data_IF_618184788187
#
_entry.id   IF_618184788187
#
_cell.length_a   1.000
_cell.length_b   1.000
_cell.length_c   1.000
_cell.angle_alpha   90.00
_cell.angle_beta   90.00
_cell.angle_gamma   90.00
#
_symmetry.space_group_name_H-M   'P 1'
#
loop_
_entity.id
_entity.type
_entity.pdbx_description
1 polymer ?
#
# COMPACT_ATOMS: atom_id res chain seq x y z
N UNK A 1 -19.47 15.10 23.35
CA UNK A 1 -19.26 15.31 22.14
C UNK A 1 -18.25 14.67 21.67
N UNK A 2 -18.16 14.52 20.36
CA UNK A 2 -17.31 13.43 19.91
C UNK A 2 -16.39 14.14 19.36
N UNK A 3 -14.95 14.01 19.35
CA UNK A 3 -13.87 14.92 18.51
C UNK A 3 -14.76 15.26 16.94
N UNK A 4 -14.36 16.66 16.39
CA UNK A 4 -15.13 16.75 15.07
C UNK A 4 -14.07 16.23 13.76
N UNK A 5 -12.97 15.88 14.67
CA UNK A 5 -11.87 15.57 13.79
C UNK A 5 -11.81 13.72 13.60
N UNK A 6 -12.21 12.97 14.82
CA UNK A 6 -12.22 11.81 15.05
C UNK A 6 -13.77 11.36 14.20
N UNK A 7 -14.84 12.54 14.31
CA UNK A 7 -16.09 12.21 13.35
C UNK A 7 -15.82 12.46 11.68
N UNK A 8 -14.84 12.97 11.18
CA UNK A 8 -14.41 13.11 9.93
C UNK A 8 -13.76 12.11 10.03
N UNK A 9 -12.52 11.53 10.18
CA UNK A 9 -12.21 10.20 10.05
C UNK A 9 -13.02 9.38 9.97
N UNK A 10 -13.44 9.23 11.22
CA UNK A 10 -14.31 7.96 10.96
C UNK A 10 -15.48 8.02 9.56
N UNK A 11 -16.19 8.89 9.30
CA UNK A 11 -16.74 8.97 7.60
C UNK A 11 -15.76 8.80 6.73
N UNK A 12 -14.89 9.67 6.74
CA UNK A 12 -13.95 8.69 5.58
C UNK A 12 -13.55 7.72 5.04
N UNK A 13 -13.04 6.96 6.30
CA UNK A 13 -12.58 6.01 6.63
C UNK A 13 -13.95 4.99 6.07
N UNK A 14 -15.31 5.00 6.55
CA UNK A 14 -16.78 4.47 6.27
C UNK A 14 -16.62 4.49 4.40
N UNK A 15 -16.45 5.70 3.98
CA UNK A 15 -16.76 5.63 2.63
C UNK A 15 -15.82 4.79 1.59
N UNK A 16 -15.04 5.11 1.90
CA UNK A 16 -13.48 4.28 1.59
C UNK A 16 -13.68 2.85 1.65
N UNK A 17 -14.15 2.29 3.09
CA UNK A 17 -14.32 0.96 3.20
C UNK A 17 -15.16 -0.01 2.14
N UNK A 18 -16.73 1.26 1.77
CA UNK A 18 -17.34 1.19 1.05
C UNK A 18 -17.06 0.44 -0.32
N UNK A 19 -15.65 0.81 -1.17
CA UNK A 19 -15.31 0.43 -2.32
C UNK A 19 -14.59 -1.13 -1.99
N UNK A 20 -14.51 -2.05 -1.06
CA UNK A 20 -14.11 -3.31 -0.82
C UNK A 20 -16.06 -3.89 -0.32
N UNK A 21 -16.76 -3.11 -0.76
CA UNK A 21 -17.84 -3.56 -0.30
C UNK A 21 -18.73 -3.66 -1.81
N UNK A 22 -18.61 -3.11 -2.49
CA UNK A 22 -18.95 -2.74 -3.62
C UNK A 22 -18.20 -3.20 -5.00
N UNK A 23 -17.05 -2.38 -5.01
CA UNK A 23 -16.16 -3.27 -6.03
C UNK A 23 -15.13 -4.55 -6.34
N UNK A 24 -16.32 -5.60 -5.51
CA UNK A 24 -15.70 -6.85 -5.62
C UNK A 24 -16.46 -8.15 -6.03
N UNK A 25 -15.63 -8.76 -6.98
CA UNK A 25 -16.93 -10.23 -7.49
C UNK A 25 -16.87 -11.01 -5.91
N UNK A 26 -18.34 -11.20 -5.60
CA UNK A 26 -18.88 -11.73 -4.05
C UNK A 26 -18.47 -13.03 -4.57
N UNK A 27 -18.46 -13.49 -5.67
CA UNK A 27 -18.54 -15.27 -5.99
C UNK A 27 -17.20 -16.09 -5.63
N UNK A 28 -15.57 -14.70 -5.92
CA UNK A 28 -14.49 -15.64 -5.78
C UNK A 28 -13.32 -14.54 -4.96
N UNK A 29 -14.30 -13.34 -4.73
CA UNK A 29 -13.83 -12.41 -3.43
C UNK A 29 -12.28 -11.50 -4.41
N UNK A 30 -11.98 -11.67 -5.74
CA UNK A 30 -12.01 -10.65 -6.36
C UNK A 30 -11.72 -8.88 -5.88
N UNK A 31 -11.23 -8.24 -5.91
CA UNK A 31 -11.73 -6.61 -6.24
C UNK A 31 -10.64 -6.01 -7.07
N UNK A 32 -11.93 -5.01 -7.63
CA UNK A 32 -11.04 -4.44 -8.85
C UNK A 32 -10.25 -3.34 -8.70
N UNK A 33 -9.25 -3.04 -9.77
CA UNK A 33 -8.29 -2.54 -9.64
C UNK A 33 -9.07 -0.53 -9.89
N UNK A 34 -9.52 -0.79 -10.21
CA UNK A 34 -10.20 0.61 -9.98
C UNK A 34 -11.91 0.95 -10.57
N UNK A 35 -12.52 1.86 -10.35
CA UNK A 35 -13.72 1.75 -10.91
C UNK A 35 -14.16 2.22 -12.86
N UNK A 36 -13.24 1.75 -13.10
CA UNK A 36 -13.44 1.68 -14.62
C UNK A 36 -14.16 0.46 -15.46
N UNK A 37 -15.25 0.66 -16.07
CA UNK A 37 -15.88 -0.52 -16.32
C UNK A 37 -14.85 -1.44 -17.68
N UNK A 38 -15.09 -2.37 -17.03
CA UNK A 38 -14.30 -3.88 -17.80
C UNK A 38 -13.03 -3.90 -16.81
N UNK A 39 -12.80 -3.70 -15.70
CA UNK A 39 -11.18 -3.59 -15.23
C UNK A 39 -10.97 -4.68 -14.43
N UNK A 40 -10.23 -4.85 -14.62
CA UNK A 40 -9.27 -6.30 -13.63
C UNK A 40 -9.66 -6.13 -12.68
N UNK A 41 -9.05 -7.23 -11.88
CA UNK A 41 -9.13 -6.81 -10.05
C UNK A 41 -7.49 -7.13 -10.26
N UNK A 42 -6.99 -6.26 -9.39
CA UNK A 42 -5.20 -6.04 -8.54
C UNK A 42 -5.42 -6.80 -7.75
N UNK A 43 -4.53 -7.84 -7.54
CA UNK A 43 -3.70 -8.70 -6.31
C UNK A 43 -3.57 -8.05 -5.18
N UNK A 44 -2.84 -6.92 -5.32
CA UNK A 44 -2.35 -6.08 -4.20
C UNK A 44 -3.75 -5.60 -3.43
N UNK A 45 -4.76 -5.39 -4.37
CA UNK A 45 -6.19 -4.58 -3.82
C UNK A 45 -7.01 -5.40 -2.81
N UNK A 46 -6.81 -6.86 -3.17
CA UNK A 46 -7.43 -7.86 -2.89
C UNK A 46 -6.85 -7.88 -1.54
N UNK A 47 -5.32 -7.98 -0.76
CA UNK A 47 -4.45 -7.89 0.04
C UNK A 47 -4.98 -6.86 0.90
N UNK A 48 -5.12 -5.87 0.59
CA UNK A 48 -5.99 -4.58 1.07
C UNK A 48 -7.22 -5.24 1.98
N UNK A 49 -8.25 -5.79 1.16
CA UNK A 49 -9.18 -6.31 1.32
C UNK A 49 -9.50 -6.99 2.16
N UNK A 50 -8.80 -8.28 2.42
CA UNK A 50 -8.40 -8.57 3.38
C UNK A 50 -8.46 -8.34 5.14
N UNK A 51 -7.50 -7.16 4.96
CA UNK A 51 -7.43 -6.54 6.30
C UNK A 51 -8.53 -5.39 6.74
N UNK A 52 -9.06 -4.65 5.60
CA UNK A 52 -10.49 -3.98 5.49
C UNK A 52 -11.62 -4.32 6.37
N UNK A 53 -11.93 -5.78 5.62
CA UNK A 53 -13.09 -6.55 6.17
C UNK A 53 -13.10 -6.84 7.65
N UNK A 54 -11.30 -6.85 8.52
CA UNK A 54 -11.13 -7.35 9.59
C UNK A 54 -11.67 -5.61 10.19
N UNK A 55 -11.54 -4.65 9.74
CA UNK A 55 -11.52 -3.00 10.16
C UNK A 55 -13.08 -3.11 10.25
N UNK A 56 -13.49 -3.36 9.04
CA UNK A 56 -15.34 -3.57 9.30
C UNK A 56 -15.87 -3.51 10.11
N UNK A 57 -15.27 -5.30 10.23
CA UNK A 57 -15.84 -6.04 11.77
C UNK A 57 -15.74 -5.17 13.00
N UNK A 58 -14.49 -4.69 13.01
CA UNK A 58 -14.43 -3.99 14.37
C UNK A 58 -15.21 -3.21 14.59
N UNK A 59 -15.04 -2.03 13.77
CA UNK A 59 -15.38 -0.60 13.25
C UNK A 59 -17.37 -0.67 13.29
N UNK A 60 -18.07 -1.95 13.35
CA UNK A 60 -19.26 -1.94 12.85
C UNK A 60 -19.62 -1.48 11.86
N UNK A 61 -18.68 -1.89 10.93
CA UNK A 61 -19.01 -1.37 9.40
C UNK A 61 -19.97 -2.67 8.14
N UNK A 62 -19.59 -3.61 8.53
CA UNK A 62 -20.05 -4.98 8.45
C UNK A 62 -20.15 -6.08 9.51
N UNK A 63 -21.02 -6.69 10.04
CA UNK A 63 -21.23 -8.08 10.65
C UNK A 63 -20.03 -8.86 10.40
N UNK A 64 -19.22 -9.53 11.52
CA UNK A 64 -17.69 -10.13 11.76
C UNK A 64 -17.78 -11.48 10.75
N UNK A 65 -18.86 -11.99 10.74
CA UNK A 65 -19.86 -13.36 10.27
C UNK A 65 -19.46 -12.95 8.50
N UNK A 66 -20.21 -11.91 8.06
CA UNK A 66 -20.04 -11.21 6.51
C UNK A 66 -18.28 -11.56 6.12
N UNK A 67 -17.42 -11.01 7.28
CA UNK A 67 -16.50 -10.23 6.70
C UNK A 67 -15.29 -11.98 6.86
N UNK A 68 -15.97 -12.58 8.07
CA UNK A 68 -15.39 -13.91 7.97
C UNK A 68 -15.51 -14.84 6.43
N UNK A 69 -16.58 -14.72 6.08
CA UNK A 69 -17.35 -15.23 4.94
C UNK A 69 -15.99 -14.87 3.40
N UNK A 70 -16.89 -13.24 3.71
CA UNK A 70 -15.67 -12.79 2.10
C UNK A 70 -13.84 -13.32 2.37
N UNK A 71 -13.75 -13.38 3.38
CA UNK A 71 -12.54 -13.57 4.24
C UNK A 71 -11.95 -15.23 3.44
N UNK A 72 -12.81 -16.22 3.84
CA UNK A 72 -13.18 -17.34 3.13
C UNK A 72 -13.07 -17.45 1.63
N UNK A 73 -13.98 -16.88 1.35
CA UNK A 73 -14.06 -16.89 -0.82
C UNK A 73 -13.10 -16.90 -0.91
N UNK A 74 -12.46 -15.48 -0.69
CA UNK A 74 -11.61 -15.28 -1.44
C UNK A 74 -9.89 -16.08 -1.28
N UNK A 75 -10.03 -16.28 0.17
CA UNK A 75 -8.67 -17.88 0.29
C UNK A 75 -8.68 -18.74 -0.50
N UNK A 76 -10.01 -19.10 -0.57
CA UNK A 76 -10.30 -20.70 -0.89
C UNK A 76 -10.11 -20.26 -2.85
N UNK A 77 -10.60 -19.06 -3.29
CA UNK A 77 -10.15 -18.91 -4.60
C UNK A 77 -8.23 -18.99 -4.73
N UNK A 78 -7.98 -18.60 -3.88
CA UNK A 78 -6.44 -18.34 -4.29
C UNK A 78 -5.62 -19.87 -4.24
N UNK A 79 -6.65 -20.48 -3.16
CA UNK A 79 -6.02 -21.52 -2.63
C UNK A 79 -6.06 -22.70 -4.03
N UNK A 80 -7.46 -22.63 -4.25
CA UNK A 80 -7.62 -23.49 -5.69
C UNK A 80 -7.44 -23.64 -7.10
N UNK A 81 -6.93 -22.07 -7.14
CA UNK A 81 -6.31 -21.63 -8.45
C UNK A 81 -5.46 -22.00 -9.02
N UNK A 82 -5.55 -22.20 -10.35
CA UNK A 82 -4.50 -22.64 -11.67
C UNK A 82 -3.21 -22.32 -10.90
N UNK A 83 -1.92 -23.04 -10.69
CA UNK A 83 -0.53 -22.69 -10.46
C UNK A 83 0.14 -23.24 -11.56
N UNK A 84 0.65 -22.78 -12.35
CA UNK A 84 1.48 -23.17 -13.36
C UNK A 84 1.74 -22.13 -15.03
N UNK A 85 2.92 -22.87 -15.71
CA UNK A 85 3.64 -21.92 -16.67
C UNK A 85 2.60 -21.49 -17.83
N UNK A 86 1.33 -22.06 -17.92
CA UNK A 86 0.07 -21.77 -18.70
C UNK A 86 0.21 -19.90 -18.77
N UNK A 87 0.29 -19.27 -19.84
CA UNK A 87 -0.23 -18.13 -20.31
C UNK A 87 -1.47 -17.42 -19.72
N UNK A 88 -2.23 -18.16 -19.03
CA UNK A 88 -4.19 -18.28 -18.53
C UNK A 88 -3.95 -18.61 -17.24
N UNK A 89 -2.99 -19.15 -16.33
CA UNK A 89 -3.02 -19.60 -15.21
C UNK A 89 -3.42 -18.53 -14.33
N UNK A 90 -3.75 -18.62 -13.03
CA UNK A 90 -4.03 -17.37 -11.89
C UNK A 90 -1.92 -17.40 -11.31
N UNK A 91 -1.41 -18.04 -11.16
CA UNK A 91 -0.96 -17.75 -10.25
C UNK A 91 0.58 -18.80 -10.84
N UNK A 92 1.83 -18.82 -10.41
CA UNK A 92 2.79 -20.07 -10.33
C UNK A 92 4.01 -19.78 -9.21
N UNK A 93 4.54 -20.76 -8.57
CA UNK A 93 5.71 -20.87 -7.32
C UNK A 93 4.72 -20.12 -6.13
N UNK A 94 3.52 -20.41 -6.39
CA UNK A 94 2.84 -19.06 -4.92
C UNK A 94 2.60 -17.66 -5.18
N UNK A 95 3.42 -17.37 -6.70
CA UNK A 95 3.10 -15.80 -7.11
C UNK A 95 1.79 -16.08 -7.83
N UNK A 96 1.45 -14.62 -7.58
CA UNK A 96 -0.12 -14.56 -8.34
C UNK A 96 0.19 -13.53 -9.41
N UNK A 97 -0.71 -13.10 -11.28
CA UNK A 97 -0.85 -12.45 -11.56
C UNK A 97 -0.71 -10.83 -10.66
N UNK A 98 -0.38 -9.98 -11.15
CA UNK A 98 -0.58 -8.68 -10.80
C UNK A 98 -1.83 -8.28 -11.11
N UNK A 99 -2.37 -8.41 -12.30
CA UNK A 99 -3.80 -8.39 -12.79
C UNK A 99 -4.65 -9.69 -13.14
N UNK A 100 -5.86 -9.87 -12.09
CA UNK A 100 -6.61 -11.10 -12.82
C UNK A 100 -7.90 -10.79 -13.40
N UNK A 101 -8.41 -11.26 -14.35
CA UNK A 101 -9.63 -11.11 -14.87
C UNK A 101 -10.70 -10.83 -13.40
N UNK A 102 -11.73 -10.50 -13.31
CA UNK A 102 -12.43 -10.08 -12.53
C UNK A 102 -13.46 -11.61 -12.06
N UNK A 103 -14.04 -12.07 -13.23
CA UNK A 103 -14.81 -13.36 -13.78
C UNK A 103 -14.03 -14.98 -13.45
N UNK A 104 -12.80 -14.87 -14.23
CA UNK A 104 -12.21 -15.89 -14.69
C UNK A 104 -11.48 -16.48 -13.75
N UNK A 105 -10.98 -15.03 -12.92
CA UNK A 105 -9.30 -15.28 -12.36
C UNK A 105 -8.23 -15.70 -13.09
N UNK A 106 -8.34 -15.11 -14.53
CA UNK A 106 -7.24 -15.77 -15.09
C UNK A 106 -6.42 -14.44 -15.33
N UNK A 107 -5.28 -14.49 -15.66
CA UNK A 107 -4.07 -13.46 -16.00
C UNK A 107 -4.69 -12.21 -17.12
N UNK A 108 -4.45 -11.16 -16.66
CA UNK A 108 -5.01 -10.07 -17.46
C UNK A 108 -4.03 -9.54 -18.02
N UNK A 109 -3.57 -9.07 -19.35
CA UNK A 109 -3.31 -7.77 -20.13
C UNK A 109 -1.77 -8.33 -20.17
N UNK A 110 -1.47 -9.73 -20.51
CA UNK A 110 -0.36 -10.19 -20.26
C UNK A 110 0.56 -9.74 -19.26
N UNK A 111 0.11 -9.21 -18.14
CA UNK A 111 1.07 -8.87 -17.03
C UNK A 111 1.84 -9.57 -16.29
N UNK A 112 3.10 -9.60 -15.40
CA UNK A 112 3.70 -10.32 -14.94
C UNK A 112 3.21 -10.87 -13.52
N UNK A 113 3.67 -12.22 -13.18
CA UNK A 113 3.41 -12.70 -12.08
C UNK A 113 4.61 -11.36 -11.50
N UNK A 114 3.49 -10.62 -10.34
CA UNK A 114 4.39 -10.03 -9.45
C UNK A 114 5.07 -10.06 -7.97
N UNK A 115 6.18 -9.85 -7.65
CA UNK A 115 6.74 -9.94 -6.42
C UNK A 115 6.32 -9.18 -5.36
N UNK A 116 5.89 -8.18 -5.44
CA UNK A 116 5.31 -6.95 -4.50
C UNK A 116 3.97 -6.64 -4.26
N UNK A 117 3.21 -7.14 -5.40
CA UNK A 117 1.30 -7.26 -5.43
C UNK A 117 1.32 -8.61 -4.55
N UNK A 118 2.07 -9.78 -4.77
CA UNK A 118 1.93 -11.10 -4.10
C UNK A 118 2.21 -11.06 -2.65
N UNK A 119 3.26 -10.04 -2.12
CA UNK A 119 3.65 -9.73 -1.05
C UNK A 119 2.56 -9.16 -0.37
N UNK A 120 2.08 -8.00 -0.96
CA UNK A 120 0.69 -7.03 -0.40
C UNK A 120 -0.67 -8.32 -0.19
N UNK A 121 -0.63 -8.77 -1.03
CA UNK A 121 -1.39 -10.31 -1.00
C UNK A 121 -1.75 -11.13 0.69
N UNK A 122 -0.74 -11.26 0.51
CA UNK A 122 -0.18 -12.29 1.65
C UNK A 122 0.36 -11.86 2.93
N UNK A 123 0.73 -10.36 3.07
CA UNK A 123 0.41 -9.11 4.20
C UNK A 123 -1.34 -9.40 4.54
N UNK A 124 -2.29 -9.01 3.68
CA UNK A 124 -3.83 -9.32 4.07
C UNK A 124 -4.22 -10.91 4.55
N UNK A 125 -3.23 -11.81 3.65
CA UNK A 125 -4.22 -13.20 4.08
C UNK A 125 -3.44 -13.50 5.52
N UNK A 126 -1.81 -13.22 6.01
CA UNK A 126 -1.33 -13.50 7.34
C UNK A 126 -2.27 -12.52 8.50
N UNK A 127 -2.86 -11.37 8.17
CA UNK A 127 -3.42 -10.40 8.93
C UNK A 127 -4.80 -11.41 9.33
N UNK A 128 -5.50 -11.74 8.10
CA UNK A 128 -6.22 -12.44 8.44
C UNK A 128 -6.44 -13.83 9.37
N UNK A 129 -5.19 -14.12 9.34
CA UNK A 129 -4.52 -15.88 9.84
C UNK A 129 -4.16 -14.90 11.86
N UNK A 130 -4.10 -14.20 11.89
CA UNK A 130 -3.98 -12.91 13.13
C UNK A 130 -5.30 -12.75 13.41
N UNK A 131 -6.21 -12.46 12.86
CA UNK A 131 -7.28 -11.94 13.50
C UNK A 131 -8.57 -13.23 13.59
N UNK A 132 -8.57 -13.68 12.65
CA UNK A 132 -9.59 -14.85 13.13
C UNK A 132 -9.02 -15.98 13.86
N UNK A 133 -9.74 -16.08 15.18
CA UNK A 133 -8.39 -17.05 16.31
C UNK A 133 -9.63 -18.01 17.09
N UNK A 134 -10.96 -17.68 16.70
CA UNK A 134 -12.02 -18.42 17.37
C UNK A 134 -11.89 -19.92 16.98
N UNK A 135 -12.78 -20.64 17.79
CA UNK A 135 -12.41 -22.24 18.05
C UNK A 135 -14.05 -22.41 17.19
N UNK A 136 -14.21 -22.23 15.70
CA UNK A 136 -15.39 -22.48 14.99
C UNK A 136 -14.35 -23.03 13.63
N UNK A 137 -15.65 -23.72 12.76
CA UNK A 137 -14.56 -24.17 10.97
C UNK A 137 -14.78 -23.69 10.67
N UNK A 138 -15.14 -21.63 10.48
CA UNK A 138 -14.90 -20.42 9.64
C UNK A 138 -13.59 -20.40 9.62
N UNK A 139 -13.41 -19.82 10.82
CA UNK A 139 -12.33 -19.47 11.85
C UNK A 139 -10.89 -20.58 11.65
N UNK A 140 -11.17 -21.75 11.60
CA UNK A 140 -9.89 -22.48 11.16
C UNK A 140 -9.52 -22.87 10.42
N UNK A 141 -10.60 -22.78 9.07
CA UNK A 141 -10.67 -22.88 8.17
C UNK A 141 -9.65 -21.70 7.01
N UNK A 142 -10.10 -20.02 7.84
CA UNK A 142 -8.80 -19.09 7.52
C UNK A 142 -7.76 -19.46 8.25
N UNK A 143 -7.47 -20.30 8.72
CA UNK A 143 -6.14 -19.94 9.59
C UNK A 143 -5.52 -20.98 8.37
N UNK A 144 -6.16 -22.57 8.29
CA UNK A 144 -5.24 -23.36 7.61
C UNK A 144 -4.73 -23.22 5.89
N UNK A 145 -5.81 -22.38 5.69
CA UNK A 145 -5.75 -21.31 4.19
C UNK A 145 -4.53 -20.29 3.88
N UNK A 146 -4.80 -19.52 5.25
CA UNK A 146 -3.52 -18.32 4.95
C UNK A 146 -2.10 -19.29 5.25
N UNK A 147 -2.20 -20.47 5.98
CA UNK A 147 -0.66 -21.14 6.28
C UNK A 147 -0.65 -21.77 4.95
N UNK A 148 -1.55 -21.79 4.21
CA UNK A 148 -1.45 -22.90 2.75
C UNK A 148 -0.94 -22.15 1.87
N UNK A 149 -1.36 -20.80 1.64
CA UNK A 149 -1.03 -19.79 0.57
C UNK A 149 0.23 -18.98 0.70
N UNK A 150 0.42 -18.73 2.57
CA UNK A 150 1.73 -18.18 2.87
C UNK A 150 3.04 -19.34 2.39
N UNK A 151 3.00 -20.66 2.56
CA UNK A 151 3.92 -21.32 2.36
C UNK A 151 4.06 -22.05 1.40
N UNK A 152 3.26 -21.64 0.37
CA UNK A 152 3.27 -22.26 -0.77
C UNK A 152 4.75 -21.09 -1.77
N UNK A 153 5.02 -20.00 -1.42
CA UNK A 153 5.58 -18.87 -2.05
C UNK A 153 6.48 -18.68 -1.74
N UNK A 154 7.50 -19.43 -3.25
CA UNK A 154 8.45 -19.74 -3.67
C UNK A 154 9.86 -18.24 -3.65
N UNK A 155 10.30 -17.89 -2.42
CA UNK A 155 10.72 -16.61 -2.29
C UNK A 155 12.17 -16.50 -3.15
N UNK A 156 12.29 -18.28 -3.01
CA UNK A 156 14.01 -18.71 -3.25
C UNK A 156 14.66 -18.48 -4.77
N UNK A 157 13.03 -19.16 -5.33
CA UNK A 157 12.91 -18.63 -7.06
C UNK A 157 12.81 -16.85 -7.41
N UNK A 158 12.34 -16.48 -6.94
CA UNK A 158 11.86 -15.02 -7.08
C UNK A 158 13.21 -14.22 -7.43
N UNK A 159 14.21 -14.63 -6.24
CA UNK A 159 16.18 -13.96 -6.71
C UNK A 159 16.60 -14.04 -8.25
N UNK A 160 16.09 -15.52 -9.43
CA UNK A 160 16.49 -15.28 -10.09
C UNK A 160 17.93 -15.72 -10.21
N UNK A 161 18.34 -16.06 -9.04
CA UNK A 161 20.03 -16.63 -8.97
C UNK A 161 20.40 -15.33 -8.61
N UNK A 162 20.12 -14.25 -8.56
CA UNK A 162 20.53 -12.60 -8.28
C UNK A 162 20.79 -12.36 -6.07
N UNK A 163 21.22 -10.94 -6.41
CA UNK A 163 21.25 -10.92 -4.78
C UNK A 163 20.05 -10.50 -4.20
N UNK A 164 19.03 -9.71 -5.07
CA UNK A 164 18.03 -8.91 -4.76
C UNK A 164 16.91 -9.80 -5.28
N UNK A 165 15.68 -9.71 -5.08
CA UNK A 165 14.34 -10.30 -4.94
C UNK A 165 13.91 -9.35 -6.81
N UNK A 166 13.82 -10.23 -7.51
CA UNK A 166 13.36 -10.20 -8.97
C UNK A 166 12.02 -9.04 -9.56
N UNK A 167 11.48 -8.26 -9.71
CA UNK A 167 10.30 -7.95 -9.91
C UNK A 167 9.07 -8.49 -10.17
N UNK A 168 9.40 -9.42 -11.04
CA UNK A 168 8.64 -10.27 -11.40
C UNK A 168 8.60 -11.20 -12.10
N UNK A 169 8.13 -12.57 -12.91
CA UNK A 169 8.26 -13.05 -14.32
C UNK A 169 7.04 -13.59 -14.95
N UNK A 170 7.34 -13.68 -16.24
CA UNK A 170 6.73 -13.84 -17.67
C UNK A 170 6.30 -15.39 -18.06
N UNK A 171 5.35 -15.58 -18.15
CA UNK A 171 5.58 -16.74 -19.02
C UNK A 171 6.02 -16.73 -20.69
N UNK A 172 6.93 -17.73 -20.70
CA UNK A 172 7.76 -17.68 -22.30
C UNK A 172 8.75 -16.86 -22.49
N UNK A 173 8.77 -15.79 -21.49
CA UNK A 173 10.23 -14.62 -21.47
C UNK A 173 10.80 -14.75 -20.39
N UNK A 174 10.07 -15.38 -19.68
CA UNK A 174 11.21 -15.65 -17.74
C UNK A 174 11.23 -14.34 -16.85
N UNK A 175 12.06 -14.08 -16.47
CA UNK A 175 12.27 -13.10 -14.92
C UNK A 175 12.38 -11.99 -15.94
N UNK A 176 11.77 -10.58 -14.95
CA UNK A 176 11.97 -9.48 -15.65
C UNK A 176 13.37 -8.95 -15.32
N UNK A 177 14.26 -7.81 -16.00
CA UNK A 177 15.12 -7.57 -15.55
C UNK A 177 15.67 -6.44 -14.76
N UNK A 178 14.63 -6.21 -13.96
CA UNK A 178 14.58 -5.33 -12.63
C UNK A 178 14.33 -6.11 -11.70
N UNK A 179 15.47 -5.56 -10.44
CA UNK A 179 15.18 -6.33 -9.09
C UNK A 179 14.95 -5.23 -8.40
N UNK A 180 14.38 -5.62 -7.22
CA UNK A 180 14.08 -4.46 -5.85
C UNK A 180 15.44 -3.96 -5.65
N UNK A 181 15.60 -2.88 -5.01
CA UNK A 181 16.76 -2.19 -5.01
C UNK A 181 16.72 -0.83 -4.28
N UNK A 182 17.70 -0.37 -3.34
CA UNK A 182 16.93 1.36 -2.62
C UNK A 182 15.84 0.13 -2.18
N UNK A 183 15.55 1.85 -1.22
CA UNK A 183 14.50 2.56 -0.30
C UNK A 183 13.14 2.38 -1.31
N UNK A 184 12.34 1.32 -1.81
CA UNK A 184 11.15 1.17 -2.38
C UNK A 184 9.84 0.73 -1.72
N UNK A 185 8.83 0.33 -2.09
CA UNK A 185 7.78 -0.40 -1.15
C UNK A 185 7.93 -1.93 -0.88
N UNK A 186 9.24 -2.35 -0.99
CA UNK A 186 9.40 -3.46 -0.71
C UNK A 186 9.83 -4.17 0.13
N UNK A 187 9.99 -3.01 1.09
CA UNK A 187 9.83 -3.83 2.94
C UNK A 187 9.61 -4.98 3.37
N UNK A 188 8.31 -4.64 3.25
CA UNK A 188 7.35 -5.98 3.46
C UNK A 188 7.46 -7.26 2.75
N UNK A 189 7.81 -7.00 1.53
CA UNK A 189 8.13 -8.92 0.88
C UNK A 189 9.55 -9.22 1.03
N UNK A 190 10.34 -8.11 1.68
CA UNK A 190 11.48 -8.61 2.28
C UNK A 190 11.42 -9.35 3.39
N UNK A 191 10.85 -8.78 4.49
CA UNK A 191 9.91 -9.34 5.92
C UNK A 191 9.59 -10.32 5.59
N UNK A 192 8.34 -10.48 4.40
CA UNK A 192 7.71 -11.89 4.47
C UNK A 192 8.30 -13.22 4.05
N UNK A 193 9.45 -12.49 3.16
CA UNK A 193 10.80 -13.43 2.01
C UNK A 193 11.70 -13.98 3.26
N UNK A 194 12.07 -13.39 4.07
CA UNK A 194 13.18 -14.01 5.61
C UNK A 194 12.01 -14.35 6.58
N UNK A 195 10.42 -14.63 6.68
CA UNK A 195 10.24 -15.04 7.60
C UNK A 195 9.42 -16.32 7.10
N UNK A 196 9.43 -16.21 5.79
CA UNK A 196 8.74 -17.89 5.36
C UNK A 196 9.20 -18.96 6.14
N UNK A 197 8.76 -19.81 6.61
CA UNK A 197 8.40 -21.51 7.03
C UNK A 197 9.53 -22.19 6.13
N UNK A 198 8.86 -22.27 4.79
CA UNK A 198 9.12 -23.18 3.44
C UNK A 198 9.92 -22.99 2.83
N UNK A 199 10.47 -21.35 2.06
CA UNK A 199 11.02 -21.05 0.92
C UNK A 199 11.95 -19.55 1.53
N UNK A 200 12.48 -19.73 2.69
CA UNK A 200 12.91 -18.08 3.00
C UNK A 200 13.83 -18.05 2.51
N UNK A 201 14.57 -16.61 1.80
CA UNK A 201 15.40 -15.77 1.65
C UNK A 201 16.78 -15.86 3.27
N UNK A 202 17.95 -15.57 2.37
CA UNK A 202 18.93 -15.29 3.78
C UNK A 202 18.81 -13.97 4.21
N UNK A 203 19.41 -13.66 4.89
CA UNK A 203 19.50 -11.99 5.49
C UNK A 203 20.69 -11.26 4.33
N UNK A 204 21.15 -11.76 3.78
CA UNK A 204 22.10 -11.15 2.89
C UNK A 204 21.20 -10.22 1.83
N UNK A 205 20.49 -10.91 1.50
CA UNK A 205 19.46 -10.96 0.31
C UNK A 205 18.81 -8.93 0.89
N UNK A 206 18.14 -9.00 2.23
CA UNK A 206 17.73 -7.80 2.67
C UNK A 206 19.06 -6.72 2.71
N UNK A 207 20.70 -7.23 3.56
CA UNK A 207 21.61 -6.34 3.10
C UNK A 207 22.15 -5.95 2.17
N UNK A 208 21.69 -6.58 0.89
CA UNK A 208 22.06 -6.04 -0.82
C UNK A 208 21.11 -5.36 -1.30
N UNK A 209 19.70 -5.29 -1.02
CA UNK A 209 18.67 -4.61 -1.25
C UNK A 209 18.79 -3.07 -0.24
N UNK A 210 19.10 -2.86 0.81
CA UNK A 210 19.32 -1.77 1.62
C UNK A 210 20.66 -0.97 1.25
N UNK A 211 21.56 -2.14 0.46
CA UNK A 211 23.05 -1.17 0.11
C UNK A 211 23.29 -0.25 -1.11
N UNK A 212 21.47 0.12 -1.67
CA UNK A 212 21.65 1.36 -2.43
C UNK A 212 21.09 2.19 -1.72
N UNK A 213 20.35 2.36 -0.45
CA UNK A 213 19.52 3.53 0.08
C UNK A 213 20.53 4.80 -0.16
N UNK A 214 19.72 5.78 -0.28
CA UNK A 214 20.10 7.27 -0.62
C UNK A 214 20.13 8.19 0.87
N UNK A 215 20.37 8.30 1.59
CA UNK A 215 20.21 9.15 2.68
C UNK A 215 20.61 10.48 2.23
N UNK A 216 19.44 11.90 1.73
CA UNK A 216 19.39 13.00 1.64
C UNK A 216 19.37 13.84 2.71
N UNK A 217 19.18 15.06 2.40
CA UNK A 217 18.57 16.23 2.96
C UNK A 217 17.94 17.18 2.14
N UNK A 218 17.09 17.65 2.58
CA UNK A 218 15.67 18.05 2.00
C UNK A 218 15.30 19.32 2.59
N UNK A 219 15.20 20.45 2.48
CA UNK A 219 14.27 21.41 3.41
C UNK A 219 14.93 21.30 4.90
N UNK A 220 16.21 20.94 5.02
CA UNK A 220 16.88 20.85 6.26
C UNK A 220 16.54 19.74 6.96
N UNK A 221 16.01 18.81 6.49
CA UNK A 221 15.30 17.61 6.92
C UNK A 221 16.22 16.62 6.44
N UNK A 222 17.08 15.66 7.42
CA UNK A 222 17.52 14.31 7.27
C UNK A 222 16.58 13.29 6.89
N UNK A 223 16.77 12.63 5.82
CA UNK A 223 16.25 11.12 5.78
C UNK A 223 16.60 10.58 4.73
N UNK A 224 15.76 9.07 4.78
CA UNK A 224 16.04 8.27 3.89
C UNK A 224 15.30 8.78 2.84
N UNK A 225 15.45 8.72 1.05
CA UNK A 225 15.03 9.25 0.12
C UNK A 225 14.52 8.27 -0.32
N UNK A 226 12.98 8.25 -1.19
CA UNK A 226 11.90 8.13 -2.06
C UNK A 226 11.26 9.26 -2.76
N UNK A 227 11.41 9.30 -3.60
CA UNK A 227 10.20 10.65 -4.16
C UNK A 227 8.72 10.26 -4.16
N UNK A 228 8.52 9.46 -4.63
CA UNK A 228 6.83 8.71 -4.32
C UNK A 228 6.17 8.74 -2.52
N UNK A 229 5.43 9.68 -2.13
CA UNK A 229 5.12 9.57 -0.90
C UNK A 229 4.28 7.67 -0.11
N UNK A 230 4.16 7.09 -1.22
CA UNK A 230 3.61 5.96 -1.34
C UNK A 230 4.88 5.13 -0.75
N UNK A 231 5.68 5.41 -1.11
CA UNK A 231 6.76 4.20 -0.44
C UNK A 231 7.16 4.58 0.87
N UNK A 232 6.90 5.25 1.28
CA UNK A 232 7.07 5.87 2.97
C UNK A 232 5.58 4.95 3.58
N UNK A 233 4.52 4.61 2.99
CA UNK A 233 3.97 4.07 3.64
C UNK A 233 3.31 2.61 3.35
N UNK A 234 3.55 2.03 2.19
CA UNK A 234 2.75 0.86 1.96
C UNK A 234 3.24 -0.08 3.22
N UNK A 235 4.48 -0.07 3.55
CA UNK A 235 4.53 -1.26 4.76
C UNK A 235 4.38 -0.99 5.77
N UNK A 236 4.33 0.46 6.49
CA UNK A 236 3.80 0.29 7.40
C UNK A 236 2.05 0.27 7.50
N UNK A 237 1.39 0.15 6.48
CA UNK A 237 -0.10 -0.54 6.47
C UNK A 237 -0.15 -1.72 7.67
N UNK A 238 1.08 -2.76 7.52
CA UNK A 238 0.67 -4.27 8.09
C UNK A 238 1.59 -3.86 9.66
N UNK A 239 3.00 -3.33 9.89
CA UNK A 239 4.09 -3.21 10.24
C UNK A 239 3.92 -1.86 10.81
N UNK A 240 4.49 -1.85 12.34
CA UNK A 240 4.55 -0.97 12.96
C UNK A 240 5.92 -0.73 13.70
N UNK A 241 6.38 0.25 13.01
CA UNK A 241 8.43 0.19 12.74
C UNK A 241 8.14 1.06 13.44
N UNK A 242 7.75 1.55 14.47
CA UNK A 242 7.85 2.82 15.85
C UNK A 242 9.15 1.96 16.80
N UNK A 243 10.08 2.50 16.94
CA UNK A 243 11.35 2.13 18.10
C UNK A 243 11.93 1.08 17.44
N UNK A 244 11.54 0.23 16.32
CA UNK A 244 12.32 -0.99 15.76
C UNK A 244 13.30 -0.49 14.48
N UNK A 245 14.89 -0.69 14.58
CA UNK A 245 15.60 -0.35 13.46
C UNK A 245 16.23 -1.45 13.13
N UNK A 246 16.98 -1.80 11.81
CA UNK A 246 17.86 -2.46 11.32
C UNK A 246 19.09 -2.37 11.53
N UNK A 247 19.72 -2.23 11.12
CA UNK A 247 21.54 -1.62 11.10
C UNK A 247 21.43 -0.42 10.00
N UNK A 248 20.84 -0.33 9.07
CA UNK A 248 21.27 0.80 8.08
C UNK A 248 20.70 2.24 9.24
N UNK A 249 19.14 1.98 10.07
CA UNK A 249 18.46 2.64 11.01
C UNK A 249 18.87 3.00 11.80
N UNK A 250 19.62 2.51 12.38
CA UNK A 250 20.50 2.22 13.82
C UNK A 250 21.68 3.28 13.45
N UNK A 251 22.15 3.20 12.31
CA UNK A 251 23.57 4.13 12.31
C UNK A 251 23.26 5.55 11.79
N UNK A 252 22.01 5.55 11.68
CA UNK A 252 21.29 7.25 11.44
C UNK A 252 20.69 7.79 12.84
N UNK A 253 20.48 6.85 13.28
CA UNK A 253 19.40 6.80 14.60
C UNK A 253 17.60 7.22 14.93
N UNK A 254 17.62 6.58 13.87
CA UNK A 254 16.06 6.70 13.01
C UNK A 254 15.62 5.49 13.14
N UNK A 255 14.13 5.31 13.18
CA UNK A 255 13.50 4.24 12.35
C UNK A 255 12.74 4.98 10.86
N UNK A 256 11.81 3.88 10.61
CA UNK A 256 10.89 3.95 9.53
C UNK A 256 10.09 4.63 8.92
N UNK A 257 9.57 4.73 10.98
CA UNK A 257 8.05 5.71 11.07
C UNK A 257 8.64 6.92 11.24
N UNK A 258 9.49 7.10 11.68
CA UNK A 258 10.21 8.65 11.90
C UNK A 258 10.63 9.30 10.54
N UNK A 259 10.89 8.25 9.77
CA UNK A 259 11.64 8.42 8.40
C UNK A 259 10.33 8.98 7.59
N UNK A 260 9.28 7.98 7.63
CA UNK A 260 7.88 8.31 6.84
C UNK A 260 8.02 9.97 7.45
N UNK A 261 7.55 9.85 8.70
CA UNK A 261 6.99 11.74 9.36
C UNK A 261 8.00 12.39 8.19
N UNK A 262 9.52 12.23 8.47
CA UNK A 262 10.40 13.42 8.04
C UNK A 262 9.68 13.34 6.63
N UNK A 263 9.41 12.48 5.75
CA UNK A 263 9.30 12.60 4.32
C UNK A 263 8.12 13.13 3.96
N UNK A 264 6.82 12.74 4.91
CA UNK A 264 5.43 13.75 4.92
C UNK A 264 5.72 15.16 5.24
N UNK A 265 6.97 15.62 6.34
CA UNK A 265 7.31 17.10 6.13
C UNK A 265 8.06 17.79 4.97
N UNK A 266 8.90 16.58 4.32
CA UNK A 266 9.26 17.12 3.67
C UNK A 266 8.60 17.74 1.78
N UNK A 267 7.31 16.55 1.62
CA UNK A 267 6.48 16.93 0.55
C UNK A 267 5.88 18.21 0.84
N UNK A 268 6.00 18.41 1.97
CA UNK A 268 4.62 19.69 2.55
C UNK A 268 5.32 20.86 2.10
N UNK A 269 7.09 20.97 2.24
CA UNK A 269 7.97 21.81 2.24
C UNK A 269 7.82 22.32 0.97
N UNK A 270 7.84 21.39 -0.20
CA UNK A 270 8.10 21.27 -1.02
C UNK A 270 6.99 22.10 -1.42
N UNK A 271 5.61 21.58 -1.17
CA UNK A 271 4.71 22.20 -1.63
C UNK A 271 4.22 23.56 -1.23
N UNK A 272 5.06 24.32 -0.27
CA UNK A 272 5.35 25.56 0.43
C UNK A 272 6.39 26.18 -1.02
N UNK A 273 7.24 25.57 -1.19
CA UNK A 273 8.20 25.93 -1.88
C UNK A 273 8.00 26.42 -3.24
N UNK A 274 6.99 25.58 -3.59
CA UNK A 274 6.15 25.35 -4.41
C UNK A 274 7.49 26.14 -6.32
N UNK A 275 8.35 25.13 -6.66
CA UNK A 275 9.24 25.62 -6.84
C UNK A 275 8.83 25.67 -8.88
N UNK A 276 7.77 24.94 -9.02
CA UNK A 276 6.87 24.85 -10.51
C UNK A 276 6.00 25.61 -10.65
N UNK A 277 5.68 26.53 -9.79
CA UNK A 277 4.78 27.50 -9.38
C UNK A 277 3.19 26.31 -10.05
N UNK A 278 3.15 25.61 -9.28
CA UNK A 278 1.70 24.88 -9.51
C UNK A 278 0.63 25.49 -8.71
N UNK A 279 -0.39 25.48 -9.37
CA UNK A 279 -1.85 26.01 -8.27
C UNK A 279 -2.06 25.49 -6.90
N UNK A 280 -2.29 26.03 -5.92
CA UNK A 280 -3.11 25.44 -5.02
C UNK A 280 -1.81 25.00 -4.11
N UNK A 281 -1.12 24.33 -4.71
CA UNK A 281 0.44 24.29 -3.59
C UNK A 281 0.68 25.02 -2.24
N UNK A 282 0.63 24.40 -1.49
CA UNK A 282 0.90 25.04 -0.14
C UNK A 282 0.90 24.32 1.36
N UNK A 283 0.85 24.39 2.36
CA UNK A 283 1.17 24.08 3.37
C UNK A 283 -0.45 23.06 3.74
N UNK A 284 -1.42 22.75 2.81
CA UNK A 284 -2.68 21.84 3.23
C UNK A 284 -2.98 21.33 1.58
N UNK A 285 -2.37 21.83 0.86
CA UNK A 285 -2.30 21.00 -0.38
C UNK A 285 -0.98 20.72 -0.79
N UNK A 286 -0.60 19.21 -0.79
CA UNK A 286 0.80 17.99 -1.09
C UNK A 286 0.28 16.78 -1.10
N UNK A 287 1.08 15.87 -1.26
CA UNK A 287 0.80 14.52 -1.83
C UNK A 287 1.23 14.31 -3.01
N UNK A 288 2.11 14.10 -3.29
CA UNK A 288 2.94 14.08 -4.33
C UNK A 288 3.68 12.65 -4.34
N UNK A 289 2.67 11.78 -5.28
CA UNK A 289 3.01 10.15 -5.48
C UNK A 289 2.53 9.78 -6.40
N UNK A 290 2.80 7.91 -7.00
CA UNK A 290 1.88 7.33 -7.43
C UNK A 290 0.28 7.32 -7.82
N UNK A 291 0.08 8.37 -8.92
CA UNK A 291 -1.33 8.10 -8.77
C UNK A 291 -1.84 8.33 -10.31
N UNK A 292 -3.37 8.59 -10.89
CA UNK A 292 -3.76 8.57 -11.72
C UNK A 292 -3.66 10.18 -12.78
N UNK A 293 -3.26 10.55 -13.43
CA UNK A 293 -3.62 11.94 -14.00
C UNK A 293 -4.30 12.40 -15.73
N UNK A 294 -4.25 13.34 -15.77
CA UNK A 294 -5.31 14.17 -16.77
C UNK A 294 -4.89 13.59 -18.03
N UNK A 295 -3.54 12.73 -18.16
CA UNK A 295 -3.38 12.21 -19.51
C UNK A 295 -2.38 12.86 -20.00
N UNK A 296 -1.16 11.97 -21.07
CA UNK A 296 -0.14 12.43 -21.48
C UNK A 296 -0.61 13.69 -22.45
N UNK A 297 -0.23 14.91 -21.97
CA UNK A 297 -0.39 16.21 -23.00
C UNK A 297 0.21 17.36 -22.20
N UNK A 298 0.66 18.19 -23.49
CA UNK A 298 1.43 19.33 -23.41
C UNK A 298 0.63 20.49 -23.46
N UNK A 299 0.85 21.58 -22.66
CA UNK A 299 -0.09 22.81 -22.41
C UNK A 299 1.10 23.65 -22.37
N UNK A 300 0.26 24.86 -22.65
CA UNK A 300 0.60 26.74 -22.49
C UNK A 300 -0.39 26.91 -21.64
N UNK A 301 0.26 26.97 -20.01
CA UNK A 301 -0.52 27.39 -19.13
C UNK A 301 0.22 28.92 -18.53
N UNK A 302 -0.40 30.41 -18.53
CA UNK A 302 -0.07 31.35 -18.32
C UNK A 302 1.52 31.65 -18.51
N UNK A 303 1.84 31.09 -20.07
CA UNK A 303 2.92 31.73 -20.32
C UNK A 303 3.74 30.25 -20.39
N UNK A 304 3.58 28.90 -19.49
CA UNK A 304 4.96 28.36 -19.49
C UNK A 304 4.47 27.44 -19.79
N UNK A 305 5.30 26.10 -20.69
CA UNK A 305 4.95 25.06 -21.12
C UNK A 305 5.04 24.36 -20.09
N UNK A 306 3.97 22.91 -19.96
CA UNK A 306 3.87 22.17 -19.19
C UNK A 306 3.63 20.86 -20.03
N UNK A 307 3.86 19.51 -19.08
CA UNK A 307 3.61 18.18 -19.51
C UNK A 307 3.26 17.86 -18.41
N UNK A 308 1.79 17.46 -18.79
CA UNK A 308 1.07 16.20 -17.95
C UNK A 308 0.83 14.50 -18.43
N UNK A 309 0.92 13.93 -17.31
CA UNK A 309 1.04 12.59 -17.78
C UNK A 309 -0.37 11.85 -17.27
N UNK A 310 -0.58 10.72 -17.84
CA UNK A 310 -1.24 9.52 -17.41
C UNK A 310 -0.80 9.29 -16.13
N UNK A 311 -1.11 7.72 -15.38
CA UNK A 311 -0.75 7.28 -14.29
C UNK A 311 0.73 7.70 -14.27
N UNK A 312 1.07 7.47 -13.60
CA UNK A 312 2.73 7.46 -13.30
C UNK A 312 3.13 8.43 -11.38
N UNK A 313 4.22 7.18 -11.52
CA UNK A 313 4.95 7.24 -10.23
C UNK A 313 5.97 8.59 -9.93
N UNK A 314 4.42 9.43 -9.77
CA UNK A 314 5.43 11.18 -9.27
C UNK A 314 5.85 11.47 -8.23
N UNK A 315 7.03 11.79 -7.62
CA UNK A 315 7.89 12.12 -6.83
C UNK A 315 8.00 13.39 -6.12
N UNK A 316 8.34 13.91 -4.92
CA UNK A 316 9.39 15.00 -4.88
C UNK A 316 10.29 15.17 -3.59
N UNK A 317 11.14 15.70 -3.45
CA UNK A 317 11.67 16.85 -4.09
C UNK A 317 11.99 16.65 -5.67
N UNK A 318 13.06 15.71 -5.49
CA UNK A 318 13.85 15.08 -7.08
C UNK A 318 12.61 14.27 -7.86
N UNK A 319 11.95 13.97 -7.99
CA UNK A 319 10.75 12.79 -8.80
C UNK A 319 10.03 13.86 -10.05
N UNK A 320 9.39 13.42 -10.74
CA UNK A 320 8.54 13.98 -11.86
C UNK A 320 7.37 14.87 -11.17
N UNK A 321 7.00 15.82 -11.66
CA UNK A 321 6.29 16.16 -10.83
C UNK A 321 5.56 17.16 -12.02
N UNK A 322 3.52 17.15 -12.07
CA UNK A 322 2.78 17.64 -12.91
C UNK A 322 1.86 18.70 -12.16
N UNK A 323 2.25 18.63 -10.98
CA UNK A 323 1.17 19.64 -10.38
C UNK A 323 -0.35 18.37 -9.87
N UNK A 324 0.14 17.42 -9.93
CA UNK A 324 -1.04 16.33 -9.75
C UNK A 324 -1.13 15.78 -8.22
N UNK A 325 -2.17 15.88 -7.57
CA UNK A 325 -1.79 16.10 -5.54
C UNK A 325 -2.85 14.66 -5.70
N UNK A 326 -2.73 13.85 -4.85
CA UNK A 326 -3.20 12.47 -4.38
C UNK A 326 -3.58 12.66 -2.38
N UNK A 327 -5.06 13.27 -2.68
CA UNK A 327 -5.71 12.72 -1.61
C UNK A 327 -5.88 11.73 -0.39
N UNK A 328 -5.34 10.51 -1.08
CA UNK A 328 -5.21 9.17 -0.65
C UNK A 328 -3.78 8.81 0.47
N UNK A 329 -2.78 9.61 -0.55
CA UNK A 329 -1.42 9.21 -0.21
C UNK A 329 -1.36 10.57 1.39
N UNK A 330 -1.95 11.48 1.27
CA UNK A 330 -2.58 12.50 2.35
C UNK A 330 -2.47 11.33 3.70
N UNK A 331 -3.58 10.63 3.32
CA UNK A 331 -4.55 9.98 4.28
C UNK A 331 -3.88 9.07 4.91
N UNK A 332 -3.57 8.46 4.15
CA UNK A 332 -2.02 7.22 4.36
C UNK A 332 -0.89 7.67 5.42
N UNK A 333 -0.31 9.31 4.94
CA UNK A 333 0.43 9.77 6.24
C UNK A 333 -0.16 10.31 7.11
N UNK A 334 -1.14 10.19 7.81
CA UNK A 334 -2.12 10.53 9.25
C UNK A 334 -1.15 9.92 10.48
N UNK A 335 -1.10 8.48 10.58
CA UNK A 335 -0.45 8.64 11.73
C UNK A 335 1.14 8.84 11.76
N UNK A 336 1.67 9.67 11.15
CA UNK A 336 3.26 9.96 10.75
C UNK A 336 3.07 11.50 11.25
N UNK A 337 2.15 12.27 10.58
CA UNK A 337 2.28 13.18 10.88
C UNK A 337 0.32 14.45 10.88
N UNK A 338 0.00 13.95 12.21
CA UNK A 338 -1.74 14.11 11.73
C UNK A 338 -2.01 15.96 11.93
N UNK A 339 -1.04 16.74 12.44
CA UNK A 339 -0.39 17.93 12.75
C UNK A 339 -0.88 18.39 11.63
N UNK A 340 -0.47 17.76 10.51
CA UNK A 340 -0.33 18.76 8.71
C UNK A 340 -1.45 17.80 8.04
N UNK A 341 -1.57 16.62 7.84
CA UNK A 341 -2.27 15.57 7.43
C UNK A 341 -3.40 16.43 7.83
N UNK A 342 -4.46 16.28 9.10
CA UNK A 342 -5.73 16.88 9.05
C UNK A 342 -6.07 17.88 8.49
N UNK A 343 -5.55 18.93 8.69
CA UNK A 343 -5.76 20.21 7.86
C UNK A 343 -6.09 20.37 6.16
N UNK A 344 -5.01 19.53 5.95
CA UNK A 344 -5.10 18.96 4.11
C UNK A 344 -6.33 18.08 4.42
N UNK A 345 -6.65 16.71 4.59
CA UNK A 345 -7.69 16.41 4.36
C UNK A 345 -8.67 17.15 4.47
N UNK A 346 -8.88 18.51 5.47
CA UNK A 346 -10.18 19.46 5.26
C UNK A 346 -10.29 20.20 4.54
N UNK A 347 -8.64 20.47 4.06
CA UNK A 347 -8.98 21.51 2.55
C UNK A 347 -9.16 20.97 1.02
N UNK A 348 -9.04 19.61 1.53
CA UNK A 348 -9.82 18.44 0.23
C UNK A 348 -11.32 18.49 0.38
N UNK A 349 -11.84 18.48 1.26
CA UNK A 349 -13.37 18.15 1.66
C UNK A 349 -13.95 19.74 1.24
N UNK A 350 -12.81 20.90 1.67
CA UNK A 350 -13.26 22.11 0.92
C UNK A 350 -13.30 22.33 -0.35
N UNK A 351 -12.33 21.63 -0.98
CA UNK A 351 -12.28 21.22 -2.83
C UNK A 351 -13.44 20.72 -3.27
N UNK A 352 -13.67 20.10 -2.62
CA UNK A 352 -15.55 19.24 -2.74
C UNK A 352 -15.13 18.11 -2.99
N UNK A 353 -13.70 17.79 -3.19
CA UNK A 353 -13.14 16.41 -3.96
C UNK A 353 -13.84 14.83 -3.49
N UNK A 354 -15.10 15.11 -2.04
CA UNK A 354 -15.56 14.27 -1.39
C UNK A 354 -16.59 13.75 -1.97
N UNK A 355 -17.45 15.15 -2.51
CA UNK A 355 -18.77 15.21 -3.12
C UNK A 355 -19.27 14.58 -3.75
N UNK A 356 -20.43 13.63 -3.66
CA UNK A 356 -21.11 13.14 -4.42
C UNK A 356 -20.48 11.83 -4.92
N UNK A 357 -19.61 11.24 -4.31
CA UNK A 357 -18.07 10.29 -4.36
C UNK A 357 -19.39 9.13 -3.41
N UNK A 358 -18.97 7.58 -3.81
CA UNK A 358 -19.51 6.84 -2.82
C UNK A 358 -18.38 6.21 -2.03
N UNK A 359 -16.99 6.85 -2.42
CA UNK A 359 -15.80 5.77 -1.93
C UNK A 359 -14.96 6.72 -1.11
N UNK A 360 -15.46 7.96 -0.93
CA UNK A 360 -14.59 8.87 -0.34
C UNK A 360 -13.99 10.27 -1.10
N UNK A 361 -12.96 10.65 -0.79
CA UNK A 361 -11.69 11.22 -2.08
C UNK A 361 -11.54 10.23 -3.26
N UNK A 362 -11.47 10.97 -4.67
CA UNK A 362 -11.45 10.76 -6.04
C UNK A 362 -9.33 10.23 -6.03
N UNK A 363 -9.08 9.58 -6.66
CA UNK A 363 -7.66 9.04 -6.68
C UNK A 363 -6.52 10.03 -6.70
N UNK A 364 -6.64 11.14 -7.60
CA UNK A 364 -6.14 12.51 -7.55
C UNK A 364 -7.09 13.83 -8.07
N UNK A 365 -6.02 14.99 -7.95
CA UNK A 365 -6.76 16.05 -8.96
C UNK A 365 -5.51 16.54 -9.27
N UNK A 366 -5.78 18.08 -10.11
CA UNK A 366 -4.63 18.44 -10.81
C UNK A 366 -4.85 19.88 -11.08
N UNK A 367 -4.77 20.93 -9.71
CA UNK A 367 -5.43 22.10 -9.85
C UNK A 367 -5.21 23.19 -11.23
N UNK A 368 -3.53 23.10 -11.55
CA UNK A 368 -2.68 23.71 -12.34
C UNK A 368 -3.51 23.17 -14.00
N UNK A 369 -4.44 22.11 -13.79
CA UNK A 369 -4.53 21.81 -15.39
C UNK A 369 -6.12 22.17 -15.39
N UNK A 370 -6.68 22.53 -16.64
CA UNK A 370 -7.67 23.28 -16.43
C UNK A 370 -9.08 22.29 -16.52
N UNK A 371 -9.92 22.01 -15.69
CA UNK A 371 -10.71 21.39 -15.11
C UNK A 371 -11.96 22.69 -15.13
N UNK A 372 -13.35 21.74 -14.74
CA UNK A 372 -14.58 22.67 -14.94
C UNK A 372 -14.02 24.03 -14.89
N UNK A 373 -14.78 25.22 -15.19
CA UNK A 373 -14.22 26.55 -14.67
C UNK A 373 -15.01 26.90 -13.69
N UNK A 374 -15.66 25.98 -12.95
CA UNK A 374 -16.08 26.35 -11.43
C UNK A 374 -15.53 25.58 -10.45
N UNK A 375 -13.98 24.70 -10.58
CA UNK A 375 -13.64 23.54 -9.76
C UNK A 375 -12.53 24.59 -9.71
N UNK A 376 -12.28 24.95 -8.30
CA UNK A 376 -10.69 25.56 -7.85
C UNK A 376 -10.18 23.92 -7.96
N UNK A 377 -10.60 22.46 -7.77
CA UNK A 377 -9.71 21.43 -8.03
C UNK A 377 -8.97 21.32 -9.51
N UNK A 378 -9.74 22.19 -10.37
CA UNK A 378 -8.96 21.97 -11.74
C UNK A 378 -9.15 20.58 -11.96
N UNK A 379 -7.98 19.44 -12.90
CA UNK A 379 -8.73 18.84 -13.21
C UNK A 379 -8.98 17.83 -12.19
N UNK A 380 -9.91 16.24 -12.28
CA UNK A 380 -10.15 15.30 -11.16
C UNK A 380 -10.36 14.06 -11.56
N UNK A 381 -9.20 13.21 -10.77
CA UNK A 381 -9.63 11.59 -11.19
C UNK A 381 -10.92 11.11 -11.58
N UNK A 382 -11.78 10.51 -12.68
CA UNK A 382 -12.96 10.18 -12.82
C UNK A 382 -13.04 8.65 -11.81
N UNK A 383 -12.08 8.27 -11.45
CA UNK A 383 -11.97 6.78 -10.55
C UNK A 383 -11.38 6.43 -9.22
N UNK A 384 -11.92 5.68 -8.71
CA UNK A 384 -11.15 5.05 -8.00
C UNK A 384 -10.44 3.95 -7.86
N UNK A 385 -9.51 4.06 -6.52
CA UNK A 385 -9.17 2.98 -6.57
C UNK A 385 -8.60 1.71 -5.54
N UNK A 386 -8.56 0.75 -5.65
CA UNK A 386 -8.30 -0.58 -4.56
C UNK A 386 -7.24 -0.25 -3.39
N UNK A 387 -6.55 0.04 -4.56
CA UNK A 387 -4.65 0.43 -4.08
C UNK A 387 -4.24 1.79 -3.23
N UNK A 388 -5.53 2.70 -3.39
CA UNK A 388 -5.78 4.12 -2.82
C UNK A 388 -6.46 4.04 -2.10
N UNK A 389 -7.62 3.72 -2.17
CA UNK A 389 -8.55 3.19 -0.33
C UNK A 389 -8.29 1.99 0.55
N UNK A 390 -7.50 1.11 0.13
CA UNK A 390 -6.81 0.44 1.55
C UNK A 390 -6.18 1.45 2.08
N UNK A 391 -4.83 1.79 2.09
CA UNK A 391 -4.10 2.53 2.69
C UNK A 391 -5.07 3.66 3.37
N UNK A 392 -5.92 4.09 3.22
CA UNK A 392 -6.58 5.14 3.45
C UNK A 392 -7.71 4.61 4.49
N UNK A 393 -7.99 3.32 4.69
CA UNK A 393 -8.90 2.80 5.69
C UNK A 393 -7.86 2.49 6.59
N UNK A 394 -6.88 1.59 6.27
CA UNK A 394 -6.13 1.09 7.08
C UNK A 394 -4.97 1.84 8.05
N UNK A 395 -4.87 2.90 7.36
CA UNK A 395 -3.99 4.13 8.02
C UNK A 395 -4.83 4.74 9.12
N UNK A 396 -5.67 4.93 8.97
CA UNK A 396 -6.98 5.77 9.39
C UNK A 396 -7.36 4.79 11.00
N UNK A 397 -7.76 3.64 10.81
CA UNK A 397 -7.66 2.20 11.23
C UNK A 397 -6.66 2.51 12.89
N UNK A 398 -4.96 2.50 11.93
CA UNK A 398 -3.88 2.48 12.79
C UNK A 398 -3.54 3.73 13.29
N UNK A 399 -4.22 4.97 13.26
CA UNK A 399 -4.05 5.87 13.65
C UNK A 399 -4.87 6.23 15.11
N UNK A 400 -6.13 6.10 14.67
CA UNK A 400 -7.16 5.83 15.91
C UNK A 400 -6.88 4.74 16.87
N UNK A 401 -6.86 3.46 16.10
CA UNK A 401 -6.74 2.28 17.24
C UNK A 401 -6.18 1.44 17.40
N UNK A 402 -4.90 1.36 16.18
CA UNK A 402 -3.65 0.52 16.55
C UNK A 402 -4.03 -0.90 16.18
N UNK A 403 -4.99 -1.02 15.29
CA UNK A 403 -5.89 -2.43 15.37
C UNK A 403 -5.08 -3.81 14.02
N UNK A 404 -4.70 -3.12 13.03
CA UNK A 404 -3.80 -3.43 12.12
C UNK A 404 -2.10 -3.66 12.62
N UNK A 405 -1.53 -3.01 13.67
CA UNK A 405 -0.43 -3.18 13.78
C UNK A 405 -0.36 -4.32 14.77
N UNK A 406 -1.58 -3.84 16.03
CA UNK A 406 -1.88 -4.99 17.40
C UNK A 406 -2.03 -6.26 17.04
N UNK A 407 -2.97 -6.34 15.42
CA UNK A 407 -2.83 -7.60 14.92
C UNK A 407 -1.36 -8.33 14.54
N UNK A 408 -1.30 -7.80 13.88
CA UNK A 408 0.46 -8.71 13.07
C UNK A 408 1.20 -8.37 14.22
N UNK A 409 1.69 -7.77 14.99
CA UNK A 409 2.38 -8.11 15.81
C UNK A 409 2.27 -9.49 16.45
N UNK A 410 1.20 -10.18 16.67
CA UNK A 410 1.09 -11.25 16.89
C UNK A 410 1.31 -12.31 15.68
N UNK A 411 1.44 -11.54 14.53
CA UNK A 411 2.03 -12.13 13.64
C UNK A 411 3.12 -13.17 13.61
N UNK A 412 3.88 -14.18 13.68
CA UNK A 412 4.90 -15.31 14.31
C UNK A 412 5.98 -15.27 12.83
N UNK A 413 5.77 -15.37 11.60
CA UNK A 413 6.60 -15.21 10.66
C UNK A 413 6.97 -13.51 10.27
N UNK A 414 6.08 -12.61 10.18
CA UNK A 414 6.54 -11.43 10.23
C UNK A 414 8.01 -10.99 11.55
N UNK A 415 7.17 -11.59 12.71
CA UNK A 415 8.19 -11.33 13.56
C UNK A 415 9.64 -12.02 13.13
N UNK A 416 9.82 -12.90 12.72
CA UNK A 416 10.68 -13.59 12.29
C UNK A 416 11.83 -13.20 11.30
N UNK A 417 11.02 -12.35 10.63
CA UNK A 417 11.14 -11.75 9.28
C UNK A 417 12.01 -10.45 9.65
N UNK A 418 11.39 -9.66 10.38
CA UNK A 418 12.03 -9.02 11.32
C UNK A 418 13.34 -8.82 12.00
N UNK A 419 13.25 -9.67 12.84
CA UNK A 419 14.82 -10.28 13.29
C UNK A 419 15.59 -10.65 12.20
N UNK A 420 15.14 -11.47 11.56
CA UNK A 420 16.48 -11.76 10.19
C UNK A 420 16.79 -10.58 9.49
N UNK A 421 15.85 -9.73 9.38
CA UNK A 421 16.35 -8.52 9.23
C UNK A 421 17.04 -7.76 9.68
N UNK A 422 17.41 -8.24 10.78
CA UNK A 422 18.53 -7.44 11.93
C UNK A 422 17.90 -6.69 12.29
N UNK A 423 16.20 -6.42 12.73
CA UNK A 423 15.71 -5.46 13.55
C UNK A 423 16.10 -5.79 15.01
N UNK A 424 15.36 -4.66 15.80
CA UNK A 424 15.67 -5.05 17.29
C UNK A 424 15.43 -3.68 18.20
N UNK A 425 15.06 -3.38 19.27
CA UNK A 425 13.98 -2.33 20.25
C UNK A 425 12.60 -2.11 20.18
N UNK A 426 12.58 -1.79 20.98
CA UNK A 426 10.79 -1.45 21.38
C UNK A 426 10.15 -2.74 21.45
N UNK A 427 9.38 -3.57 20.45
CA UNK A 427 8.70 -4.62 20.93
C UNK A 427 8.72 -5.97 20.66
N UNK A 428 10.41 -6.06 20.02
CA UNK A 428 11.20 -6.77 19.74
C UNK A 428 11.95 -7.24 20.78
N UNK A 429 12.00 -6.43 21.51
CA UNK A 429 12.92 -6.44 22.85
C UNK A 429 12.47 -7.13 23.57
N UNK A 430 10.83 -7.30 24.33
CA UNK A 430 10.79 -8.31 25.05
C UNK A 430 10.53 -10.07 24.70
N UNK A 431 11.01 -9.88 23.15
CA UNK A 431 11.04 -11.25 22.90
C UNK A 431 12.19 -11.72 23.29
N UNK A 432 13.28 -11.48 23.05
CA UNK A 432 14.73 -11.92 23.55
C UNK A 432 14.77 -12.18 25.42
N UNK A 433 13.76 -12.11 25.78
CA UNK A 433 13.78 -11.98 27.54
C UNK A 433 13.00 -13.51 27.74
N UNK A 434 12.03 -13.90 26.92
CA UNK A 434 11.27 -15.21 27.07
C UNK A 434 11.96 -16.23 26.33
N UNK A 435 13.32 -16.32 25.71
CA UNK A 435 13.89 -17.20 25.04
C UNK A 435 15.21 -17.20 25.47
N UNK A 436 15.76 -16.91 26.81
CA UNK A 436 17.18 -16.86 27.56
C UNK A 436 16.45 -17.66 29.32
#
# INVERSE_FOLDING_TARGET
MTDPNIAFLTSLQKDSFAYFVHEVNEANGLVADKTADNWPASIAAVGMALTVYIIGAERGFMPRERAAQRTLTTLRFFANSEQGKSPGATGYKGFYYHFLDMETGKRAWNCELSSIDTALLIAGVLTSRAYFQRDDAVDTEIRALADLLYHRVDWQWMLAGAQTICHGWKPGRGFLKYHWQGYDEALILYLLALGSPTFPIGPEHYTAWTGSYEWTSAYGIDYLYAGPLFIHQMSHLWVDFRGIRDAYMRARDCDYFDNSRRATHVQQRYAIDNPHGFEQYSEVCFGVTASDGPGYVVKQIDGVKRTFYDYLARGAPYGPDDGTVAPWAVAASLPFAPDIVLPSLQHFQRLRLREANPYGFKASFSPTFEGAKESKAGWVSPYHFGINEGPTVIMIENYLHDLTWRTMRACPSLKLGLLRAGFSGGLLAEARAEHC
#
